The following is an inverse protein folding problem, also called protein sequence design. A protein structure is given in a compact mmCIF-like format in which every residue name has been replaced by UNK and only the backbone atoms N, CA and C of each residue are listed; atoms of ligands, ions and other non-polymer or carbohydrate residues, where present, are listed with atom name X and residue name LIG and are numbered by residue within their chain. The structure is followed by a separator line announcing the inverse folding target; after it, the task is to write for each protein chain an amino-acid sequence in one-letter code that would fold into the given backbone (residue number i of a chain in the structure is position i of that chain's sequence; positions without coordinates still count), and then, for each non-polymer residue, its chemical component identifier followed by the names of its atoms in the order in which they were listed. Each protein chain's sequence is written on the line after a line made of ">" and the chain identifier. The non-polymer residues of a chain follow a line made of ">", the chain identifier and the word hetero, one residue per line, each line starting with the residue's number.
data_IF_425408285822
#
_entry.id   IF_425408285822
#
_cell.length_a   1.000
_cell.length_b   1.000
_cell.length_c   1.000
_cell.angle_alpha   90.00
_cell.angle_beta   90.00
_cell.angle_gamma   90.00
#
_symmetry.space_group_name_H-M   'P 1'
#
loop_
_entity.id
_entity.type
_entity.pdbx_description
1 polymer ?
#
# COMPACT_ATOMS: atom_id res chain seq x y z
N UNK A 1 -14.11 -0.62 -21.56
CA UNK A 1 -12.85 -0.76 -21.48
C UNK A 1 -12.06 -1.50 -22.39
N UNK A 2 -12.39 -2.38 -22.55
CA UNK A 2 -11.03 -3.90 -23.65
C UNK A 2 -12.27 -3.84 -24.30
N UNK A 3 -14.03 -3.63 -24.81
CA UNK A 3 -14.60 -4.07 -25.78
C UNK A 3 -13.82 -3.19 -27.73
N UNK A 4 -13.50 -2.10 -27.66
CA UNK A 4 -12.82 -0.83 -28.65
C UNK A 4 -11.72 -1.73 -29.11
N UNK A 5 -10.36 -2.28 -28.69
CA UNK A 5 -9.34 -2.40 -29.03
C UNK A 5 -9.65 -3.90 -29.32
N UNK A 6 -10.40 -4.46 -28.75
CA UNK A 6 -11.41 -6.49 -29.33
C UNK A 6 -11.79 -5.75 -30.89
N UNK A 7 -12.39 -5.12 -30.75
CA UNK A 7 -13.25 -4.42 -32.43
C UNK A 7 -12.39 -4.00 -33.61
N UNK A 8 -11.27 -3.27 -33.04
CA UNK A 8 -10.03 -2.81 -33.32
C UNK A 8 -9.54 -3.79 -34.27
N UNK A 9 -8.79 -4.49 -33.44
CA UNK A 9 -7.97 -6.16 -33.66
C UNK A 9 -8.77 -7.07 -34.09
N UNK A 10 -9.38 -7.53 -34.19
CA UNK A 10 -10.18 -8.81 -34.69
C UNK A 10 -10.08 -8.43 -36.34
N UNK A 11 -10.25 -6.94 -36.97
CA UNK A 11 -10.06 -6.84 -38.14
C UNK A 11 -8.92 -7.26 -39.25
N UNK A 12 -7.64 -7.70 -38.33
CA UNK A 12 -6.26 -8.16 -38.52
C UNK A 12 -6.05 -9.93 -38.36
N UNK A 13 -7.09 -10.09 -38.00
CA UNK A 13 -7.10 -11.97 -37.41
C UNK A 13 -7.60 -12.49 -38.90
N UNK A 14 -7.32 -13.73 -38.86
CA UNK A 14 -8.10 -14.86 -39.88
C UNK A 14 -9.52 -14.89 -39.64
N UNK A 15 -10.64 -14.82 -40.61
CA UNK A 15 -11.75 -14.94 -39.82
C UNK A 15 -12.58 -16.42 -39.22
N UNK A 16 -11.60 -17.18 -39.30
CA UNK A 16 -11.75 -18.59 -37.76
C UNK A 16 -11.17 -18.22 -36.99
N UNK A 17 -10.28 -17.08 -36.50
CA UNK A 17 -10.16 -16.85 -35.36
C UNK A 17 -10.81 -16.06 -34.41
N UNK A 18 -10.74 -16.37 -33.63
CA UNK A 18 -12.22 -15.65 -32.43
C UNK A 18 -11.03 -15.22 -31.07
N UNK A 19 -10.62 -14.06 -31.59
CA UNK A 19 -10.29 -12.96 -30.71
C UNK A 19 -10.95 -12.52 -29.59
N UNK A 20 -10.91 -13.01 -28.11
CA UNK A 20 -11.63 -12.48 -27.05
C UNK A 20 -10.76 -11.48 -25.93
N UNK A 21 -11.58 -11.04 -25.45
CA UNK A 21 -11.33 -9.75 -24.11
C UNK A 21 -10.07 -10.11 -23.48
N UNK A 22 -10.06 -11.55 -23.65
CA UNK A 22 -9.34 -12.42 -22.62
C UNK A 22 -7.80 -12.24 -23.66
N UNK A 23 -7.97 -12.50 -24.46
CA UNK A 23 -6.52 -12.43 -25.41
C UNK A 23 -5.96 -10.79 -25.39
N UNK A 24 -6.99 -9.61 -25.90
CA UNK A 24 -6.58 -8.38 -26.05
C UNK A 24 -5.97 -7.92 -24.29
N UNK A 25 -6.13 -8.23 -23.57
CA UNK A 25 -5.71 -8.39 -21.77
C UNK A 25 -4.17 -8.57 -21.67
N UNK A 26 -4.59 -9.89 -22.31
CA UNK A 26 -3.14 -11.17 -22.36
C UNK A 26 -1.90 -10.13 -23.04
N UNK A 27 -2.46 -9.38 -24.34
CA UNK A 27 -1.29 -8.85 -25.22
C UNK A 27 -0.97 -7.00 -24.32
N UNK A 28 -2.28 -6.54 -23.88
CA UNK A 28 -1.64 -5.53 -22.83
C UNK A 28 -0.52 -5.88 -21.72
N UNK A 29 -1.11 -7.14 -21.15
CA UNK A 29 0.10 -7.54 -20.24
C UNK A 29 1.29 -7.39 -20.51
N UNK A 30 1.68 -8.16 -21.80
CA UNK A 30 2.93 -8.25 -22.22
C UNK A 30 3.47 -7.08 -22.82
N UNK A 31 2.99 -5.98 -22.88
CA UNK A 31 4.30 -4.66 -22.98
C UNK A 31 4.60 -4.56 -21.29
N UNK A 32 4.20 -4.41 -20.43
CA UNK A 32 4.67 -4.34 -19.51
C UNK A 32 5.81 -5.54 -18.95
N UNK A 33 5.16 -6.42 -19.31
CA UNK A 33 6.47 -7.68 -18.93
C UNK A 33 7.52 -8.22 -19.53
N UNK A 34 7.30 -7.44 -21.26
CA UNK A 34 8.41 -7.79 -21.69
C UNK A 34 9.41 -6.54 -21.47
N UNK A 35 8.60 -5.49 -21.60
CA UNK A 35 9.53 -4.03 -21.32
C UNK A 35 10.11 -4.57 -20.13
N UNK A 36 10.12 -5.24 -18.86
CA UNK A 36 10.42 -5.57 -18.15
C UNK A 36 11.84 -6.50 -18.07
N UNK A 37 11.65 -7.09 -18.66
CA UNK A 37 12.54 -8.37 -19.26
C UNK A 37 13.50 -8.19 -20.57
N UNK A 38 12.92 -7.68 -21.88
CA UNK A 38 13.43 -7.08 -22.70
C UNK A 38 13.95 -5.54 -22.71
N UNK A 39 13.68 -4.89 -22.09
CA UNK A 39 13.86 -3.41 -22.34
C UNK A 39 12.90 -2.78 -23.90
N UNK A 40 12.44 -3.86 -24.17
CA UNK A 40 11.42 -3.16 -25.18
C UNK A 40 9.89 -3.89 -25.81
N UNK A 41 8.82 -3.57 -26.16
CA UNK A 41 7.83 -4.37 -26.39
C UNK A 41 6.91 -3.88 -27.63
N UNK A 42 6.59 -5.11 -28.65
CA UNK A 42 5.77 -4.39 -29.99
C UNK A 42 4.53 -4.09 -29.54
N UNK A 43 3.95 -4.85 -28.40
CA UNK A 43 2.51 -4.59 -27.57
C UNK A 43 2.44 -3.41 -27.24
N UNK A 44 3.17 -2.79 -26.67
CA UNK A 44 2.88 -1.08 -26.33
C UNK A 44 2.21 -0.43 -27.07
N UNK A 45 2.81 -0.47 -28.61
CA UNK A 45 2.13 0.52 -30.04
C UNK A 45 1.10 0.19 -30.58
N UNK A 46 0.17 -1.21 -29.91
CA UNK A 46 -0.46 -1.86 -30.29
C UNK A 46 -1.98 -0.79 -29.96
N UNK A 47 -1.42 -0.18 -28.65
CA UNK A 47 -2.65 0.51 -27.91
C UNK A 47 -2.78 1.88 -27.92
N UNK A 48 -3.63 2.57 -27.93
CA UNK A 48 -3.72 4.40 -27.75
C UNK A 48 -3.57 4.61 -26.43
N UNK A 49 -3.15 5.58 -26.46
CA UNK A 49 -3.23 5.97 -24.35
C UNK A 49 -4.48 5.85 -23.49
N UNK A 50 -5.23 6.12 -24.66
CA UNK A 50 -6.56 5.80 -23.61
C UNK A 50 -6.96 4.68 -23.36
N UNK A 51 -6.59 3.14 -24.00
CA UNK A 51 -7.22 1.97 -23.79
C UNK A 51 -5.87 1.96 -22.35
N UNK A 52 -4.30 2.33 -22.85
CA UNK A 52 -3.94 2.20 -21.73
C UNK A 52 -3.97 2.41 -20.69
N UNK A 53 -4.59 3.81 -20.46
CA UNK A 53 -5.29 4.33 -19.12
C UNK A 53 -6.56 3.28 -18.63
N UNK A 54 -7.42 2.92 -19.35
CA UNK A 54 -8.30 1.92 -19.28
C UNK A 54 -7.90 0.69 -18.72
N UNK A 55 -6.77 0.24 -18.93
CA UNK A 55 -6.03 -1.28 -18.43
C UNK A 55 -5.26 -0.93 -17.20
N UNK A 56 -4.34 0.45 -16.93
CA UNK A 56 -4.50 0.76 -16.00
C UNK A 56 -5.41 0.92 -14.53
N UNK A 57 -6.91 0.94 -15.09
CA UNK A 57 -7.66 1.01 -14.60
C UNK A 57 -8.39 0.19 -13.96
N UNK A 58 -8.37 -0.64 -15.23
CA UNK A 58 -8.73 -2.25 -14.72
C UNK A 58 -7.58 -2.99 -13.42
N UNK A 59 -6.75 -2.53 -13.60
CA UNK A 59 -5.53 -3.47 -12.59
C UNK A 59 -5.50 -2.53 -11.23
N UNK A 60 -6.17 -1.51 -11.36
CA UNK A 60 -6.46 -0.58 -9.95
C UNK A 60 -7.63 -1.17 -9.28
N UNK A 61 -9.02 -1.49 -10.24
CA UNK A 61 -9.81 -2.21 -9.80
C UNK A 61 -9.58 -3.16 -8.98
N UNK A 62 -8.96 -4.14 -9.85
CA UNK A 62 -8.48 -5.43 -8.93
C UNK A 62 -7.59 -5.32 -7.54
N UNK A 63 -6.95 -4.73 -7.46
CA UNK A 63 -5.78 -4.62 -6.29
C UNK A 63 -6.72 -3.49 -5.31
N UNK A 64 -7.01 -2.64 -5.68
CA UNK A 64 -8.00 -1.79 -5.07
C UNK A 64 -9.00 -2.72 -4.16
N UNK A 65 -10.07 -3.39 -4.71
CA UNK A 65 -11.16 -4.82 -4.53
C UNK A 65 -10.46 -5.62 -3.37
N UNK A 66 -9.36 -6.37 -3.59
CA UNK A 66 -8.79 -7.64 -3.24
C UNK A 66 -7.73 -7.08 -2.07
N UNK A 67 -7.51 -5.94 -2.17
CA UNK A 67 -6.20 -5.73 -0.80
C UNK A 67 -6.29 -4.70 -0.05
N UNK A 68 -7.41 -3.12 -0.87
CA UNK A 68 -6.78 -1.99 -0.74
C UNK A 68 -8.54 -1.91 0.11
N UNK A 69 -8.60 -0.97 0.40
CA UNK A 69 -10.06 0.01 1.10
C UNK A 69 -11.50 -0.86 0.25
N UNK A 70 -11.50 -0.66 -0.78
CA UNK A 70 -12.36 -1.59 -1.82
C UNK A 70 -12.47 -3.20 -1.04
N UNK A 71 -11.41 -3.98 -0.27
CA UNK A 71 -10.89 -5.07 0.00
C UNK A 71 -11.94 -5.07 1.26
N UNK A 72 -12.98 -6.35 1.78
CA UNK A 72 -13.17 -6.84 3.28
C UNK A 72 -12.50 -7.27 3.94
N UNK A 73 -10.92 -7.62 3.63
CA UNK A 73 -9.99 -7.85 3.99
C UNK A 73 -8.62 -7.10 4.23
N UNK A 74 -8.95 -6.13 3.74
CA UNK A 74 -7.69 -5.37 3.08
C UNK A 74 -6.70 -4.81 4.46
N UNK A 75 -7.13 -4.16 5.29
CA UNK A 75 -6.70 -3.85 7.07
C UNK A 75 -6.31 -5.06 7.41
N UNK A 76 -6.80 -6.45 7.65
CA UNK A 76 -6.40 -7.46 8.19
C UNK A 76 -5.44 -8.15 7.37
N UNK A 77 -5.22 -7.69 6.10
CA UNK A 77 -3.98 -8.54 5.74
C UNK A 77 -2.36 -7.80 5.80
N UNK A 78 -3.13 -6.41 6.13
CA UNK A 78 -1.86 -5.86 6.57
C UNK A 78 -1.58 -5.42 8.18
N UNK A 79 -2.54 -5.67 8.94
CA UNK A 79 -2.61 -5.51 10.40
C UNK A 79 -0.97 -6.46 11.16
N UNK A 80 -0.71 -7.46 11.09
CA UNK A 80 -0.03 -7.96 11.25
C UNK A 80 1.48 -7.43 10.89
N UNK A 81 1.83 -7.00 10.02
CA UNK A 81 3.20 -6.24 10.28
C UNK A 81 2.88 -4.51 10.46
N UNK A 82 2.06 -3.98 10.64
CA UNK A 82 1.90 -2.80 11.31
C UNK A 82 2.41 -3.42 13.28
N UNK A 83 2.10 -4.41 13.52
CA UNK A 83 1.81 -5.13 15.07
C UNK A 83 3.64 -5.22 14.85
N UNK A 84 4.31 -5.60 13.80
CA UNK A 84 5.89 -6.54 13.88
C UNK A 84 6.79 -4.78 14.26
N UNK A 85 5.84 -3.73 13.70
CA UNK A 85 6.91 -3.00 13.16
C UNK A 85 6.53 -1.90 15.04
N UNK A 86 5.39 -1.96 15.42
CA UNK A 86 5.24 -1.36 16.54
C UNK A 86 6.08 -1.94 17.73
N UNK A 87 5.98 -3.18 17.56
CA UNK A 87 7.06 -3.80 18.06
C UNK A 87 8.48 -3.74 18.00
N UNK A 88 9.29 -3.63 16.61
CA UNK A 88 10.62 -3.21 16.55
C UNK A 88 10.02 -1.64 17.20
N UNK A 89 9.45 -0.77 17.15
CA UNK A 89 9.38 0.94 17.72
C UNK A 89 9.53 0.68 19.23
N UNK A 90 8.43 -0.12 20.24
CA UNK A 90 9.06 -0.56 21.25
C UNK A 90 9.43 -1.59 21.64
N UNK A 91 10.69 -1.88 21.30
CA UNK A 91 11.25 -2.93 21.66
C UNK A 91 11.06 -3.66 21.98
N UNK A 92 10.25 -4.20 21.85
CA UNK A 92 9.31 -5.64 23.00
C UNK A 92 9.05 -6.94 21.46
N UNK A 93 9.62 -8.13 21.94
CA UNK A 93 8.97 -9.47 21.22
C UNK A 93 7.60 -9.47 21.55
N UNK A 94 6.93 -10.74 20.65
CA UNK A 94 5.54 -10.49 20.78
C UNK A 94 5.38 -11.92 20.97
N UNK A 95 5.22 -12.30 22.20
CA UNK A 95 4.17 -13.75 22.66
C UNK A 95 3.00 -13.95 22.34
N UNK A 96 2.20 -13.29 21.77
CA UNK A 96 1.01 -14.16 21.29
C UNK A 96 0.37 -13.28 20.48
N UNK A 97 -0.08 -13.97 19.55
CA UNK A 97 -1.03 -13.09 18.56
C UNK A 97 -2.18 -13.42 18.37
N UNK A 98 -3.29 -13.13 17.58
CA UNK A 98 -4.29 -13.44 17.06
C UNK A 98 -4.91 -12.74 15.44
N UNK A 99 -3.35 -12.34 15.18
CA UNK A 99 -3.33 -11.74 13.54
C UNK A 99 -2.57 -12.81 12.57
N UNK A 100 -1.88 -12.01 12.40
CA UNK A 100 -1.01 -13.38 10.75
C UNK A 100 0.53 -13.72 11.55
N UNK A 101 0.59 -12.84 12.33
CA UNK A 101 1.79 -12.90 13.24
C UNK A 101 2.41 -14.31 13.93
N UNK A 102 3.51 -14.95 13.47
CA UNK A 102 3.67 -16.30 13.89
C UNK A 102 4.79 -15.78 14.60
N UNK A 103 4.29 -15.78 16.20
CA UNK A 103 4.62 -16.03 17.76
C UNK A 103 5.90 -16.79 18.05
N UNK A 104 6.04 -18.03 16.84
CA UNK A 104 7.02 -19.01 16.94
C UNK A 104 8.62 -18.13 16.42
N UNK A 105 8.80 -16.90 15.56
CA UNK A 105 9.83 -16.40 15.45
C UNK A 105 9.53 -15.42 16.24
N UNK A 106 8.70 -14.46 16.11
CA UNK A 106 9.04 -13.31 17.25
C UNK A 106 8.69 -12.97 18.50
N UNK A 107 8.83 -14.06 19.09
CA UNK A 107 8.85 -14.50 20.76
C UNK A 107 10.31 -14.50 20.89
N UNK A 108 11.45 -14.47 19.74
CA UNK A 108 12.90 -14.63 20.00
C UNK A 108 13.64 -13.53 19.63
N UNK A 109 14.73 -13.26 20.30
CA UNK A 109 15.52 -11.94 19.24
C UNK A 109 16.38 -12.53 18.23
N UNK A 110 16.54 -13.90 18.59
CA UNK A 110 17.18 -14.73 16.97
C UNK A 110 16.81 -14.33 15.64
N UNK A 111 15.19 -14.06 15.94
CA UNK A 111 14.94 -14.31 14.95
C UNK A 111 13.92 -13.28 14.47
N UNK A 112 13.60 -12.43 15.53
CA UNK A 112 13.00 -10.98 15.67
C UNK A 112 13.56 -10.15 16.37
N UNK A 113 14.87 -9.55 15.66
CA UNK A 113 15.84 -8.70 16.55
C UNK A 113 14.44 -7.07 16.63
N UNK A 114 14.93 -6.76 18.13
CA UNK A 114 14.26 -5.52 18.21
C UNK A 114 15.20 -4.66 18.48
N UNK A 115 16.60 -4.56 18.57
CA UNK A 115 17.38 -3.51 18.64
C UNK A 115 18.33 -3.14 17.59
N UNK A 116 17.80 -3.44 16.39
CA UNK A 116 18.58 -3.22 15.07
C UNK A 116 18.38 -1.91 14.51
N UNK A 117 19.43 -1.17 14.22
CA UNK A 117 18.92 0.34 13.14
C UNK A 117 18.39 0.17 11.70
N UNK A 118 18.40 -1.27 11.34
CA UNK A 118 17.84 -1.30 9.97
C UNK A 118 17.16 -2.30 9.88
N UNK A 119 15.86 -2.10 9.40
CA UNK A 119 15.14 -3.73 8.82
C UNK A 119 14.97 -3.62 7.40
N UNK A 120 14.65 -4.65 6.91
CA UNK A 120 14.23 -5.27 5.31
C UNK A 120 13.35 -6.19 4.88
N UNK A 121 12.18 -5.97 4.69
CA UNK A 121 11.37 -7.01 4.39
C UNK A 121 11.00 -7.09 3.29
N UNK A 122 10.86 -8.46 2.71
CA UNK A 122 10.47 -8.16 1.04
C UNK A 122 9.50 -9.51 0.96
N UNK A 123 8.12 -8.38 0.76
CA UNK A 123 6.94 -8.89 0.04
C UNK A 123 6.16 -8.33 -1.33
N UNK A 124 5.18 -9.25 -1.46
CA UNK A 124 4.61 -8.87 -2.34
C UNK A 124 3.40 -7.50 -2.60
N UNK A 125 3.06 -7.10 -3.39
CA UNK A 125 1.95 -6.18 -3.67
C UNK A 125 0.94 -5.94 -3.57
N UNK A 126 0.32 -6.51 -2.56
CA UNK A 126 -0.81 -6.69 -1.77
C UNK A 126 -0.90 -6.54 -0.47
N UNK A 127 0.92 -7.02 -0.34
CA UNK A 127 1.02 -6.98 1.07
C UNK A 127 1.43 -5.22 1.73
N UNK A 128 1.74 -4.47 0.79
CA UNK A 128 2.62 -3.07 1.03
C UNK A 128 1.36 -2.55 0.97
N UNK A 129 0.40 -3.16 -0.32
CA UNK A 129 -1.18 -2.14 -0.03
C UNK A 129 -1.71 -2.47 1.41
N UNK A 130 -2.09 -3.67 1.53
CA UNK A 130 -2.99 -4.30 2.65
C UNK A 130 -2.30 -3.10 4.09
N UNK A 131 -0.99 -3.39 4.12
CA UNK A 131 -0.38 -2.36 5.48
C UNK A 131 -0.72 -0.98 5.47
N UNK A 132 -0.89 -0.49 3.89
CA UNK A 132 -1.19 1.05 3.84
C UNK A 132 -2.67 1.43 4.15
N UNK A 133 -3.41 0.13 4.02
CA UNK A 133 -4.89 0.17 4.34
C UNK A 133 -5.26 -0.04 5.25
N UNK A 134 -4.21 -0.91 6.23
CA UNK A 134 -4.12 -1.11 7.70
C UNK A 134 -3.78 -0.11 8.55
N UNK A 135 -2.94 1.11 8.16
CA UNK A 135 -2.70 2.58 8.66
C UNK A 135 -3.69 3.16 8.55
N UNK A 136 -4.98 2.89 7.47
CA UNK A 136 -6.29 3.82 7.38
C UNK A 136 -6.29 4.86 6.81
N UNK A 137 -5.09 5.05 6.11
CA UNK A 137 -4.35 6.26 5.04
C UNK A 137 -5.64 6.59 4.27
N UNK A 138 -6.62 7.60 4.49
CA UNK A 138 -7.86 7.92 3.66
C UNK A 138 -7.30 8.27 2.45
N UNK A 139 -6.03 9.09 1.96
CA UNK A 139 -5.60 9.59 1.06
C UNK A 139 -6.15 8.75 -0.43
N UNK A 140 -5.84 7.16 0.09
CA UNK A 140 -6.09 6.53 -0.94
C UNK A 140 -7.49 5.79 -0.67
N UNK A 141 -8.29 6.13 -0.26
CA UNK A 141 -9.57 5.82 0.04
C UNK A 141 -10.38 6.56 -1.30
N UNK A 142 -11.26 5.73 -1.86
CA UNK A 142 -12.46 6.21 -2.95
C UNK A 142 -13.28 6.68 -2.61
N UNK A 143 -13.98 5.81 -1.80
CA UNK A 143 -15.09 6.27 -1.04
C UNK A 143 -15.82 4.93 -0.42
N UNK A 144 -17.27 5.48 0.65
CA UNK A 144 -18.01 4.19 0.57
C UNK A 144 -18.25 2.95 0.08
N UNK A 145 -18.70 3.40 -1.53
CA UNK A 145 -19.03 2.21 -2.26
C UNK A 145 -17.65 1.55 -3.44
N UNK A 146 -16.93 1.91 -2.42
CA UNK A 146 -15.56 1.28 -3.61
C UNK A 146 -15.40 2.28 -5.11
N UNK A 147 -14.40 1.81 -5.75
CA UNK A 147 -14.15 2.24 -7.09
C UNK A 147 -15.21 1.84 -8.07
N UNK A 148 -15.86 2.44 -9.11
CA UNK A 148 -16.39 2.32 -10.02
C UNK A 148 -16.64 1.26 -10.79
N UNK A 149 -16.67 -0.19 -10.89
CA UNK A 149 -16.58 -1.45 -12.10
C UNK A 149 -17.08 -0.68 -13.31
N UNK A 150 -18.68 0.00 -13.59
CA UNK A 150 -19.44 -0.07 -14.14
C UNK A 150 -18.86 1.19 -14.94
N UNK A 151 -18.09 1.45 -15.90
CA UNK A 151 -17.49 3.07 -16.89
C UNK A 151 -17.09 2.39 -17.75
N UNK A 152 -17.27 3.41 -19.01
CA UNK A 152 -16.84 3.17 -20.00
C UNK A 152 -15.40 3.25 -20.01
N UNK A 153 -14.46 4.41 -19.37
CA UNK A 153 -13.15 4.67 -19.41
C UNK A 153 -12.57 4.61 -17.74
N UNK A 154 -11.83 4.70 -17.86
CA UNK A 154 -10.82 4.84 -16.25
C UNK A 154 -11.30 6.19 -15.52
N UNK A 155 -11.85 6.45 -15.01
CA UNK A 155 -11.93 7.95 -13.83
C UNK A 155 -10.94 8.34 -13.18
N UNK A 156 -11.12 9.47 -12.29
CA UNK A 156 -9.76 10.30 -11.64
C UNK A 156 -9.63 9.28 -10.39
N UNK A 157 -9.39 9.20 -9.73
CA UNK A 157 -8.75 8.49 -8.57
C UNK A 157 -7.13 8.51 -8.11
N UNK A 158 -7.25 8.32 -6.76
CA UNK A 158 -6.10 8.64 -5.90
C UNK A 158 -4.98 7.16 -5.92
N UNK A 159 -5.73 6.33 -6.07
CA UNK A 159 -5.09 4.94 -5.80
C UNK A 159 -4.79 4.43 -7.40
N UNK A 160 -3.61 4.79 -7.27
CA UNK A 160 -3.27 4.53 -8.87
C UNK A 160 -2.20 3.35 -8.81
N UNK A 161 -2.22 1.85 -8.78
CA UNK A 161 -1.50 0.39 -8.35
C UNK A 161 -0.05 1.11 -8.91
N UNK A 162 0.00 1.75 -10.15
CA UNK A 162 1.68 1.52 -10.77
C UNK A 162 2.55 3.08 -9.99
N UNK A 163 1.24 3.89 -9.11
CA UNK A 163 2.42 4.87 -8.02
C UNK A 163 2.66 4.36 -7.04
N UNK A 164 1.44 3.54 -6.49
CA UNK A 164 1.22 2.71 -5.23
C UNK A 164 2.36 0.91 -5.33
N UNK A 165 2.41 0.37 -5.93
CA UNK A 165 3.12 -0.72 -6.08
C UNK A 165 3.41 -1.18 -7.72
N UNK A 166 4.27 -0.37 -8.01
CA UNK A 166 4.74 -0.84 -8.99
C UNK A 166 5.86 -2.04 -9.09
N UNK A 167 6.59 -2.70 -10.17
CA UNK A 167 7.27 -3.50 -9.63
C UNK A 167 8.51 -2.81 -8.66
N UNK A 168 9.53 -3.22 -7.97
CA UNK A 168 9.79 -2.89 -6.91
C UNK A 168 9.29 -1.87 -6.15
N UNK A 169 8.41 -1.85 -5.58
CA UNK A 169 7.77 -1.01 -4.91
C UNK A 169 8.74 -1.07 -3.37
N UNK A 170 8.70 0.12 -2.98
CA UNK A 170 9.49 0.29 -1.08
C UNK A 170 8.42 0.78 -0.70
N UNK A 171 7.79 0.54 0.52
CA UNK A 171 7.42 1.50 1.62
C UNK A 171 8.26 1.43 2.77
N UNK A 172 8.89 2.57 2.88
CA UNK A 172 9.80 2.77 4.23
C UNK A 172 9.16 3.59 5.32
N UNK A 173 9.41 3.43 6.51
CA UNK A 173 9.21 3.81 7.94
C UNK A 173 10.54 3.98 8.38
N UNK A 174 10.51 5.51 8.14
CA UNK A 174 11.63 6.18 9.04
C UNK A 174 10.93 6.72 10.32
N UNK A 175 12.47 6.77 11.17
CA UNK A 175 12.27 7.38 12.53
C UNK A 175 13.21 8.46 12.22
N UNK A 176 12.96 9.33 12.69
CA UNK A 176 13.71 10.80 12.73
C UNK A 176 13.53 11.10 14.47
N UNK A 177 14.90 11.00 15.42
CA UNK A 177 15.23 11.81 16.56
C UNK A 177 15.28 13.17 16.20
N UNK A 178 14.57 14.29 16.86
CA UNK A 178 14.94 16.19 16.44
C UNK A 178 14.67 16.72 17.83
N UNK A 179 15.57 17.20 18.57
CA UNK A 179 15.79 18.15 19.00
C UNK A 179 14.31 18.73 19.69
N UNK A 180 14.00 18.69 20.68
CA UNK A 180 12.43 19.24 21.09
C UNK A 180 11.97 20.27 20.71
N UNK A 181 12.78 21.50 20.44
CA UNK A 181 12.41 22.56 20.36
C UNK A 181 12.54 22.53 18.32
N UNK A 182 12.54 21.45 18.07
CA UNK A 182 12.87 21.41 16.02
C UNK A 182 11.35 21.96 15.47
N UNK A 183 11.23 22.33 14.58
CA UNK A 183 9.88 22.86 13.91
C UNK A 183 10.15 21.42 12.39
N UNK A 184 8.55 20.83 12.30
CA UNK A 184 8.61 20.09 11.36
C UNK A 184 7.80 20.44 10.66
N UNK A 185 7.53 22.29 10.73
CA UNK A 185 6.67 22.82 9.54
C UNK A 185 7.64 23.36 8.70
N UNK A 186 8.32 23.94 8.60
CA UNK A 186 9.79 24.19 7.69
C UNK A 186 10.37 23.21 7.66
N UNK A 187 10.40 22.51 7.19
CA UNK A 187 11.47 21.78 6.74
C UNK A 187 13.06 22.68 6.03
N UNK A 188 14.32 22.51 6.50
CA UNK A 188 15.56 23.04 5.97
C UNK A 188 15.75 22.30 4.78
N UNK A 189 17.03 23.14 3.90
CA UNK A 189 17.42 22.73 3.06
C UNK A 189 18.41 21.38 3.16
N UNK A 190 18.58 20.58 2.11
CA UNK A 190 19.06 19.32 1.93
C UNK A 190 20.31 19.27 3.18
N UNK A 191 20.01 18.36 4.70
CA UNK A 191 21.48 18.12 5.36
C UNK A 191 22.45 17.15 4.37
N UNK A 192 23.61 17.63 4.21
CA UNK A 192 24.42 16.38 4.12
C UNK A 192 24.95 15.47 5.46
N UNK A 193 24.67 16.24 6.69
CA UNK A 193 25.53 15.37 7.97
C UNK A 193 24.27 15.11 8.74
N UNK A 194 23.87 13.94 8.94
CA UNK A 194 23.16 13.71 10.00
C UNK A 194 23.66 14.28 11.71
N UNK A 195 22.97 15.32 12.62
CA UNK A 195 23.55 15.61 13.62
C UNK A 195 23.56 14.59 14.71
N UNK A 196 24.75 14.52 15.48
CA UNK A 196 24.41 14.10 16.85
C UNK A 196 23.97 14.35 17.71
N UNK A 197 22.90 13.39 18.44
CA UNK A 197 22.17 13.95 19.14
C UNK A 197 22.09 13.28 20.37
N UNK A 198 23.47 12.42 20.08
CA UNK A 198 23.57 11.46 21.66
C UNK A 198 23.54 12.41 23.11
N UNK A 199 24.46 13.55 22.82
CA UNK A 199 24.40 14.07 24.26
C UNK A 199 22.94 15.18 24.12
N UNK A 200 22.17 15.13 23.61
CA UNK A 200 20.76 16.15 23.44
C UNK A 200 19.81 15.62 24.94
N UNK A 201 19.74 16.33 25.97
CA UNK A 201 18.91 15.95 26.84
C UNK A 201 17.57 15.97 26.85
N UNK A 202 16.84 16.33 25.60
CA UNK A 202 15.25 16.43 24.93
C UNK A 202 15.29 16.28 23.85
N UNK A 203 14.37 14.94 23.32
CA UNK A 203 14.47 14.84 21.79
C UNK A 203 12.94 14.22 21.77
N UNK A 204 12.81 14.27 20.55
CA UNK A 204 11.51 13.65 20.24
C UNK A 204 11.60 13.14 18.65
N UNK A 205 11.04 11.74 18.83
CA UNK A 205 10.70 11.06 17.41
C UNK A 205 9.68 10.90 17.02
N UNK A 206 10.14 10.74 15.59
CA UNK A 206 8.80 10.74 14.58
C UNK A 206 9.31 10.05 13.87
N UNK A 207 7.96 9.28 13.48
CA UNK A 207 7.69 8.33 12.23
C UNK A 207 7.52 8.76 10.84
N UNK A 208 7.83 8.63 9.79
CA UNK A 208 7.33 8.96 8.60
C UNK A 208 6.98 7.76 7.23
N UNK A 209 6.01 7.95 7.00
CA UNK A 209 6.12 6.74 5.96
C UNK A 209 6.65 7.43 4.66
N UNK A 210 7.60 6.73 3.79
CA UNK A 210 7.79 6.89 2.58
C UNK A 210 7.56 5.71 1.47
N UNK A 211 6.67 5.79 0.29
CA UNK A 211 6.27 4.91 -0.94
C UNK A 211 6.82 5.79 -1.90
N UNK A 212 8.19 4.57 -2.40
CA UNK A 212 8.21 4.69 -3.96
C UNK A 212 9.03 6.69 -3.75
N UNK A 213 9.51 6.51 -2.47
CA UNK A 213 10.27 7.68 -2.68
C UNK A 213 9.34 9.44 -1.87
N UNK A 214 8.50 9.35 -2.41
CA UNK A 214 7.20 10.05 -1.84
C UNK A 214 6.76 9.65 -0.44
N UNK A 215 6.80 11.01 0.53
CA UNK A 215 6.60 11.07 2.27
C UNK A 215 4.89 10.98 1.89
N UNK A 216 4.03 9.96 2.43
CA UNK A 216 2.58 9.90 2.54
C UNK A 216 1.97 11.26 3.92
N UNK A 217 0.63 11.28 2.52
CA UNK A 217 0.29 12.43 3.95
C UNK A 217 -0.47 11.75 4.94
N UNK A 218 0.03 11.20 5.90
CA UNK A 218 -0.21 10.53 7.22
C UNK A 218 -1.94 11.40 8.30
N UNK A 219 -2.30 12.41 7.80
CA UNK A 219 -3.61 13.31 8.68
C UNK A 219 -4.19 12.94 8.86
N UNK A 220 -4.63 11.62 8.18
CA UNK A 220 -6.10 11.04 8.42
C UNK A 220 -5.82 9.44 8.93
N UNK A 221 -4.20 9.50 9.49
CA UNK A 221 -4.21 7.81 10.22
C UNK A 221 -4.73 8.66 11.31
N UNK A 222 -5.15 7.58 12.48
CA UNK A 222 -5.52 7.68 14.25
C UNK A 222 -4.13 8.00 14.73
N UNK A 223 -4.03 8.68 15.47
CA UNK A 223 -2.54 9.49 16.05
C UNK A 223 -1.85 10.31 15.87
N UNK A 224 -2.10 10.08 14.12
CA UNK A 224 -1.28 11.62 13.25
C UNK A 224 -2.44 12.38 12.93
N UNK A 225 -3.28 12.68 13.67
CA UNK A 225 -3.97 13.63 12.68
C UNK A 225 -3.63 15.67 12.45
N UNK A 226 -2.34 15.53 13.91
CA UNK A 226 -2.20 16.92 13.84
C UNK A 226 -0.40 16.54 13.25
N UNK A 227 -0.49 15.71 12.16
CA UNK A 227 1.68 15.36 11.58
C UNK A 227 1.44 16.44 10.63
N UNK A 228 2.78 16.84 9.58
CA UNK A 228 3.05 17.82 9.27
C UNK A 228 4.54 17.43 8.11
N UNK A 229 4.06 17.74 7.07
CA UNK A 229 5.09 17.17 5.94
C UNK A 229 4.92 15.40 6.69
N UNK A 230 4.10 14.79 6.73
CA UNK A 230 4.12 13.24 6.92
C UNK A 230 5.11 12.83 8.18
N UNK A 231 4.79 13.73 9.02
CA UNK A 231 5.86 13.34 10.29
C UNK A 231 4.71 12.95 11.61
N UNK A 232 4.64 11.86 12.62
CA UNK A 232 3.66 11.72 13.48
C UNK A 232 4.83 11.19 14.43
N UNK A 233 4.56 11.68 15.97
CA UNK A 233 5.24 11.41 16.95
C UNK A 233 5.19 9.96 17.04
N UNK A 234 5.86 9.31 17.36
CA UNK A 234 6.47 7.66 17.45
C UNK A 234 5.03 7.34 18.82
N UNK A 235 5.33 8.16 19.89
CA UNK A 235 4.09 7.91 20.37
C UNK A 235 2.97 7.83 20.45
N UNK A 236 2.51 8.98 19.98
CA UNK A 236 1.27 8.75 19.31
C UNK A 236 0.38 7.85 18.23
N UNK A 237 1.49 7.42 17.20
CA UNK A 237 1.71 6.64 16.40
C UNK A 237 1.30 5.28 17.02
N UNK A 238 1.95 4.72 18.49
CA UNK A 238 2.07 3.43 18.98
C UNK A 238 0.47 3.71 19.83
N UNK A 239 0.70 4.96 20.49
CA UNK A 239 -0.84 5.00 21.20
C UNK A 239 -1.93 4.47 20.44
N UNK A 240 -1.76 4.29 18.87
CA UNK A 240 -3.03 4.32 18.05
C UNK A 240 -3.23 3.16 17.40
N UNK A 241 -1.82 2.05 17.83
CA UNK A 241 -1.52 0.70 17.15
C UNK A 241 -2.78 -0.26 17.25
N UNK A 242 -3.21 0.01 19.06
CA UNK A 242 -4.53 -0.82 19.28
C UNK A 242 -5.57 -0.73 18.69
N UNK A 243 -6.20 0.90 18.24
CA UNK A 243 -6.93 1.08 17.59
C UNK A 243 -7.28 1.04 15.84
N UNK A 244 -6.08 0.43 15.80
CA UNK A 244 -5.62 -0.05 14.31
C UNK A 244 -5.88 -1.49 13.89
N UNK A 245 -5.68 -2.54 15.05
CA UNK A 245 -5.72 -3.24 15.07
C UNK A 245 -7.07 -3.90 15.26
N UNK A 246 -7.89 -2.76 15.88
CA UNK A 246 -9.39 -3.19 16.35
C UNK A 246 -10.06 -2.77 14.67
N UNK A 247 -9.50 -1.49 14.72
CA UNK A 247 -10.52 -1.36 12.83
C UNK A 247 -9.99 -2.32 11.96
N UNK A 248 -8.72 -3.33 12.06
CA UNK A 248 -8.66 -4.39 11.04
C UNK A 248 -9.72 -5.35 11.07
N UNK A 249 -10.13 -5.46 12.31
CA UNK A 249 -11.46 -6.67 12.20
C UNK A 249 -10.91 -8.02 11.95
N UNK A 250 -9.31 -8.40 12.18
CA UNK A 250 -8.76 -9.77 11.59
C UNK A 250 -9.65 -10.81 11.81
N UNK A 251 -10.13 -11.40 13.04
CA UNK A 251 -11.06 -12.49 13.25
C UNK A 251 -12.24 -12.70 12.68
N UNK A 252 -12.79 -11.40 12.49
CA UNK A 252 -14.23 -11.08 11.22
C UNK A 252 -13.78 -10.99 9.86
N UNK A 253 -12.77 -10.38 9.66
CA UNK A 253 -12.01 -10.65 7.86
C UNK A 253 -11.93 -11.53 7.63
N UNK A 254 -11.03 -12.83 8.62
CA UNK A 254 -10.72 -13.99 8.09
C UNK A 254 -11.45 -15.27 8.41
N UNK A 255 -12.53 -15.20 9.49
CA UNK A 255 -13.47 -16.03 9.66
C UNK A 255 -14.31 -16.47 9.83
N UNK A 256 -14.98 -14.83 9.89
CA UNK A 256 -16.46 -14.36 9.85
C UNK A 256 -17.28 -14.86 8.32
N UNK A 257 -18.79 -14.91 8.33
CA UNK A 257 -19.19 -14.16 7.22
C UNK A 257 -19.61 -13.51 6.78
N UNK A 258 -19.21 -13.27 5.39
CA UNK A 258 -19.47 -12.05 4.80
C UNK A 258 -19.67 -11.93 3.51
N UNK A 259 -21.09 -11.60 2.31
CA UNK A 259 -21.28 -11.29 1.22
C UNK A 259 -20.12 -11.42 0.29
N UNK A 260 -19.39 -11.55 -0.46
CA UNK A 260 -18.60 -11.88 -1.16
C UNK A 260 -18.98 -11.36 -2.51
N UNK A 261 -18.58 -10.60 -3.22
CA UNK A 261 -18.92 -9.97 -5.12
C UNK A 261 -19.17 -8.19 -4.81
N UNK A 262 -18.78 -7.58 -3.98
CA UNK A 262 -19.03 -6.21 -4.10
C UNK A 262 -17.93 -5.66 -3.06
N UNK A 263 -16.96 -4.61 -3.75
CA UNK A 263 -16.34 -3.35 -2.44
C UNK A 263 -17.24 -3.02 -1.58
N UNK A 264 -16.08 -2.75 -0.15
CA UNK A 264 -16.51 -2.16 0.94
C UNK A 264 -15.79 -0.64 1.00
N UNK A 265 -16.47 -0.09 2.27
CA UNK A 265 -16.07 1.24 2.12
C UNK A 265 -14.67 1.68 2.64
N UNK A 266 -13.93 0.95 3.42
CA UNK A 266 -12.85 1.22 4.42
C UNK A 266 -12.00 -0.19 4.88
N UNK A 267 -11.64 -0.71 3.99
CA UNK A 267 -10.67 -1.89 3.80
C UNK A 267 -11.40 -3.09 5.11
N UNK A 268 -12.55 -3.53 5.16
CA UNK A 268 -12.96 -4.18 6.50
C UNK A 268 -14.41 -4.76 6.36
N UNK A 269 -14.72 -5.71 6.92
CA UNK A 269 -16.10 -5.78 6.66
C UNK A 269 -17.03 -5.00 7.30
N UNK A 270 -18.25 -4.97 6.74
CA UNK A 270 -19.60 -4.03 7.24
C UNK A 270 -20.36 -4.88 8.01
#
# INVERSE_FOLDING_TARGET
>A
MVKDPLARLSKYFPDDFDLTTSDVLAMMNFCPYEYATLGSSSFCDLFSEQEWLDFAYNLDLRLYGTSAFGSPTGRAQGIGYLLELSARLERKLIDSSDTSINTTYDNHSATFPVHQPLYMDMTHDKVIIGTITALGLQYFNYGPKGMPSNVSHAVPRKFQLNKVAPFGARLISEIWTCPEEASIEVLDNTLYANPDLSDTKSTTDFIRFVLNGAPLPIFDVVGCQHSKNGFCKVTHFLDAVPKLKEQAMYQQACYGDFKPGHQVGDGRPE
#
